data_IF_675175077358
#
_entry.id   IF_675175077358
#
_cell.length_a   1.000
_cell.length_b   1.000
_cell.length_c   1.000
_cell.angle_alpha   90.00
_cell.angle_beta   90.00
_cell.angle_gamma   90.00
#
_symmetry.space_group_name_H-M   'P 1'
#
loop_
_entity.id
_entity.type
_entity.pdbx_description
1 polymer ?
#
# COMPACT_ATOMS: atom_id res chain seq x y z
N UNK A 1 -8.32 -2.64 -2.14
CA UNK A 1 -7.63 -2.72 -1.34
C UNK A 1 -6.73 -3.82 -0.66
N UNK A 2 -5.57 -3.09 -1.27
CA UNK A 2 -4.43 -3.64 -0.29
C UNK A 2 -4.00 -3.90 1.30
N UNK A 3 -3.49 -4.90 1.76
CA UNK A 3 -2.54 -4.53 3.31
C UNK A 3 -1.15 -5.10 3.14
N UNK A 4 -0.43 -4.18 3.29
CA UNK A 4 1.26 -4.31 3.07
C UNK A 4 1.48 -4.51 4.36
N UNK A 5 2.17 -5.72 4.99
CA UNK A 5 2.45 -5.67 6.52
C UNK A 5 3.93 -5.87 5.76
N UNK A 6 4.33 -5.59 5.98
CA UNK A 6 6.31 -5.02 6.28
C UNK A 6 7.04 -6.29 8.10
N UNK A 7 7.48 -7.40 7.59
CA UNK A 7 8.12 -7.74 8.44
C UNK A 7 9.12 -7.25 8.59
N UNK A 8 9.97 -7.19 9.61
CA UNK A 8 11.29 -6.22 9.46
C UNK A 8 12.29 -6.70 10.36
N UNK A 9 13.44 -7.04 10.45
CA UNK A 9 14.49 -6.83 11.31
C UNK A 9 15.27 -6.00 11.34
N UNK A 10 15.27 -4.85 10.44
CA UNK A 10 15.91 -3.54 10.70
C UNK A 10 14.99 -2.03 11.71
N UNK A 11 16.22 -1.35 12.21
CA UNK A 11 15.56 -0.46 13.13
C UNK A 11 15.03 0.88 12.19
N UNK A 12 13.97 0.82 11.82
CA UNK A 12 12.57 0.83 10.92
C UNK A 12 12.19 2.11 12.33
N UNK A 13 12.62 3.41 12.70
CA UNK A 13 12.17 4.48 12.63
C UNK A 13 10.87 4.68 12.12
N UNK A 14 10.17 5.81 13.25
CA UNK A 14 9.43 6.29 12.32
C UNK A 14 8.67 7.23 11.06
N UNK A 15 10.06 7.83 10.61
CA UNK A 15 10.41 8.70 9.77
C UNK A 15 10.31 7.72 8.14
N UNK A 16 10.82 6.66 8.64
CA UNK A 16 10.98 5.56 7.89
C UNK A 16 10.08 4.53 7.33
N UNK A 17 9.15 4.17 8.64
CA UNK A 17 8.09 3.72 8.12
C UNK A 17 6.87 4.78 7.32
N UNK A 18 7.01 6.27 7.91
CA UNK A 18 6.33 6.71 6.92
C UNK A 18 6.29 7.26 5.75
N UNK A 19 7.38 6.97 5.33
CA UNK A 19 7.92 7.31 3.58
C UNK A 19 7.61 6.21 3.24
N UNK A 20 8.00 4.56 3.50
CA UNK A 20 7.54 3.49 3.16
C UNK A 20 6.33 3.43 2.77
N UNK A 21 5.45 3.66 3.78
CA UNK A 21 3.72 3.61 3.34
C UNK A 21 3.45 4.84 2.34
N UNK A 22 3.93 6.08 2.66
CA UNK A 22 3.88 7.23 1.67
C UNK A 22 4.26 6.61 -0.21
N UNK A 23 5.18 5.94 -0.12
CA UNK A 23 5.60 5.18 -1.70
C UNK A 23 5.14 4.14 -2.02
N UNK A 24 4.51 3.09 -1.47
CA UNK A 24 3.79 2.19 -1.70
C UNK A 24 2.09 2.87 -1.57
N UNK A 25 1.72 3.49 -0.73
CA UNK A 25 0.50 4.29 -1.28
C UNK A 25 0.10 5.04 -2.50
N UNK A 26 1.19 5.44 -2.76
CA UNK A 26 1.23 6.61 -3.94
C UNK A 26 1.61 5.32 -4.99
N UNK A 27 2.52 4.69 -5.07
CA UNK A 27 2.30 3.64 -6.14
C UNK A 27 1.13 3.37 -6.47
N UNK A 28 0.22 2.24 -5.60
CA UNK A 28 -0.34 1.28 -5.56
C UNK A 28 -2.04 2.35 -5.99
N UNK A 29 -1.90 3.69 -5.68
CA UNK A 29 -2.88 4.62 -5.83
C UNK A 29 -2.68 4.52 -7.30
N UNK A 30 -1.87 4.68 -8.38
CA UNK A 30 -1.42 5.58 -9.13
C UNK A 30 -1.71 4.47 -10.10
N UNK A 31 -1.06 2.94 -9.97
CA UNK A 31 -0.72 1.77 -10.68
C UNK A 31 -2.23 0.94 -10.89
N UNK A 32 -2.89 1.38 -9.97
CA UNK A 32 -4.59 0.53 -10.27
C UNK A 32 -5.64 0.92 -9.61
N UNK A 33 -5.32 2.75 -10.26
CA UNK A 33 -6.16 3.65 -10.57
C UNK A 33 -7.28 4.49 -9.03
N UNK A 34 -7.00 3.50 -8.24
CA UNK A 34 -7.49 3.46 -6.38
C UNK A 34 -7.91 4.40 -5.68
N UNK A 35 -8.43 5.30 -4.95
CA UNK A 35 -8.36 5.83 -4.22
C UNK A 35 -7.24 5.86 -2.84
N UNK A 36 -6.25 6.59 -2.70
CA UNK A 36 -5.27 6.62 -1.37
C UNK A 36 -5.63 5.42 -0.26
N UNK A 37 -6.73 6.23 0.22
CA UNK A 37 -7.40 5.76 1.56
C UNK A 37 -7.18 4.28 1.78
N UNK A 38 -7.69 3.37 0.60
CA UNK A 38 -7.94 1.92 0.89
C UNK A 38 -6.42 1.53 0.67
N UNK A 39 -5.48 1.99 1.08
CA UNK A 39 -4.23 1.73 0.56
C UNK A 39 -3.50 1.36 2.34
N UNK A 40 -3.76 0.34 2.95
CA UNK A 40 -3.27 0.10 4.52
C UNK A 40 -2.01 -0.96 4.31
N UNK A 41 -1.27 -0.05 5.16
CA UNK A 41 0.75 -0.27 5.67
C UNK A 41 0.27 -0.84 7.26
N UNK A 42 0.73 -1.80 7.50
CA UNK A 42 1.69 -2.41 8.90
C UNK A 42 2.75 -2.61 9.19
N UNK A 43 3.52 -2.23 9.78
CA UNK A 43 5.01 -1.98 10.41
C UNK A 43 4.97 -3.19 11.90
N UNK A 44 5.74 -4.61 11.29
CA UNK A 44 5.81 -5.60 12.00
C UNK A 44 7.27 -5.49 12.66
N UNK A 45 7.68 -5.69 14.07
CA UNK A 45 9.24 -5.20 14.10
C UNK A 45 9.25 -6.77 14.94
N UNK A 46 10.45 -7.47 14.21
CA UNK A 46 10.55 -8.85 14.44
C UNK A 46 12.47 -8.77 15.34
N UNK A 47 12.87 -7.35 15.59
CA UNK A 47 14.37 -7.32 16.29
C UNK A 47 13.93 -8.01 17.49
N UNK A 48 13.12 -7.97 18.13
CA UNK A 48 12.73 -8.38 19.56
C UNK A 48 12.75 -10.06 19.78
N UNK A 49 11.70 -10.41 18.80
CA UNK A 49 11.75 -11.73 18.68
C UNK A 49 12.75 -12.78 18.80
N UNK A 50 12.62 -13.96 19.30
CA UNK A 50 13.36 -14.43 19.23
C UNK A 50 13.72 -15.54 18.12
N UNK A 51 14.96 -15.74 17.74
CA UNK A 51 15.43 -16.04 16.39
C UNK A 51 14.54 -17.29 16.23
N UNK A 52 14.75 -18.54 17.04
CA UNK A 52 14.30 -19.96 17.23
C UNK A 52 12.96 -19.90 16.58
N UNK A 53 12.23 -18.55 16.87
CA UNK A 53 10.65 -18.97 16.01
C UNK A 53 10.75 -18.81 14.41
N UNK A 54 11.76 -18.91 13.79
CA UNK A 54 11.76 -18.30 12.51
C UNK A 54 12.85 -19.19 11.75
N UNK A 55 11.79 -20.05 11.14
CA UNK A 55 12.66 -21.12 10.04
C UNK A 55 12.65 -20.96 8.87
N UNK A 56 13.61 -20.61 7.83
CA UNK A 56 13.23 -20.89 6.70
C UNK A 56 14.28 -22.23 5.72
N UNK A 57 13.51 -23.22 5.23
CA UNK A 57 14.37 -24.39 4.62
C UNK A 57 14.91 -25.24 5.57
N UNK A 58 14.63 -25.19 7.07
CA UNK A 58 14.90 -25.55 8.06
C UNK A 58 16.18 -24.82 8.54
N UNK A 59 16.63 -23.96 8.91
CA UNK A 59 17.67 -23.21 9.21
C UNK A 59 16.59 -21.96 9.66
N UNK A 60 17.31 -21.86 10.88
CA UNK A 60 16.88 -20.68 12.04
C UNK A 60 17.33 -19.44 11.51
N UNK A 61 16.74 -18.54 11.13
CA UNK A 61 17.02 -17.25 10.08
C UNK A 61 15.29 -16.21 10.26
N UNK A 62 15.86 -14.93 10.84
CA UNK A 62 14.91 -13.72 10.58
C UNK A 62 15.49 -13.14 9.13
N UNK A 63 14.17 -12.77 8.44
CA UNK A 63 14.36 -11.99 7.50
C UNK A 63 13.24 -11.15 7.24
N UNK A 64 13.15 -10.30 6.17
CA UNK A 64 12.82 -9.17 6.51
C UNK A 64 11.49 -9.97 5.37
N UNK A 65 10.42 -9.49 5.52
CA UNK A 65 9.31 -10.00 4.47
C UNK A 65 8.40 -8.56 4.52
N UNK A 66 7.78 -8.80 3.32
CA UNK A 66 6.45 -8.21 2.95
C UNK A 66 5.64 -9.44 2.76
N UNK A 67 4.26 -9.24 3.32
CA UNK A 67 3.08 -9.63 2.78
C UNK A 67 2.27 -8.99 2.30
N UNK A 68 1.47 -9.19 1.35
CA UNK A 68 0.76 -8.24 0.76
C UNK A 68 -0.37 -9.06 0.62
N UNK A 69 -1.72 -8.68 1.16
CA UNK A 69 -3.19 -9.40 1.19
C UNK A 69 -3.97 -8.41 0.11
N UNK A 70 -4.16 -9.13 -0.92
CA UNK A 70 -5.44 -8.11 -1.70
C UNK A 70 -7.06 -8.66 -2.37
N UNK A 71 -7.51 -7.60 -2.67
CA UNK A 71 -8.55 -8.60 -3.62
C UNK A 71 -8.86 -9.63 -4.48
N UNK A 72 -9.13 -10.42 -4.38
CA UNK A 72 -9.03 -11.34 -5.29
C UNK A 72 -9.67 -10.89 -6.41
N UNK A 73 -8.73 -11.23 -7.69
CA UNK A 73 -9.35 -10.34 -8.57
C UNK A 73 -9.19 -11.22 -9.99
N UNK A 74 -9.91 -10.80 -11.53
CA UNK A 74 -9.89 -11.88 -12.57
C UNK A 74 -8.52 -12.15 -12.83
N UNK A 75 -7.57 -12.54 -11.97
CA UNK A 75 -5.98 -13.32 -12.52
C UNK A 75 -5.32 -12.03 -13.33
N UNK A 76 -4.24 -11.78 -12.64
CA UNK A 76 -3.26 -10.70 -12.97
C UNK A 76 -2.17 -11.70 -13.86
N UNK A 77 -1.33 -12.00 -14.70
CA UNK A 77 -0.74 -12.41 -15.44
C UNK A 77 0.63 -12.70 -14.63
N UNK A 78 1.72 -13.84 -14.72
CA UNK A 78 2.73 -13.84 -13.92
C UNK A 78 3.83 -12.88 -14.17
N UNK A 79 4.03 -12.26 -15.18
CA UNK A 79 4.41 -11.01 -15.65
C UNK A 79 4.12 -10.04 -14.70
N UNK A 80 2.73 -9.64 -14.28
CA UNK A 80 2.19 -8.46 -13.79
C UNK A 80 2.60 -8.69 -12.07
N UNK A 81 2.87 -10.06 -11.93
CA UNK A 81 2.96 -10.15 -10.60
C UNK A 81 4.27 -10.13 -10.39
N UNK A 82 5.27 -10.53 -10.97
CA UNK A 82 6.95 -10.19 -11.48
C UNK A 82 7.30 -8.87 -10.64
N UNK A 83 6.42 -7.86 -11.83
CA UNK A 83 6.52 -6.52 -12.08
C UNK A 83 5.94 -5.98 -10.93
N UNK A 84 5.23 -6.01 -9.88
CA UNK A 84 4.62 -5.54 -8.68
C UNK A 84 5.83 -6.44 -8.05
N UNK A 85 5.96 -7.59 -7.85
CA UNK A 85 7.35 -7.70 -6.52
C UNK A 85 8.23 -7.17 -6.74
N UNK A 86 8.98 -7.06 -8.20
CA UNK A 86 10.09 -6.06 -8.20
C UNK A 86 10.00 -4.89 -7.87
N UNK A 87 9.19 -4.20 -8.16
CA UNK A 87 9.01 -2.58 -7.55
C UNK A 87 8.54 -2.20 -6.47
N UNK A 88 8.10 -3.59 -5.60
CA UNK A 88 8.16 -3.51 -4.45
C UNK A 88 9.14 -3.42 -3.60
N UNK A 89 10.41 -4.36 -3.95
CA UNK A 89 11.78 -4.67 -3.64
C UNK A 89 12.19 -3.50 -3.84
N UNK A 90 11.91 -2.34 -5.29
CA UNK A 90 12.93 -1.16 -5.45
C UNK A 90 12.33 -0.75 -4.42
N UNK A 91 11.41 -0.47 -3.78
CA UNK A 91 10.73 0.86 -2.94
C UNK A 91 11.32 0.47 -1.77
N UNK A 92 11.40 -0.81 -0.84
CA UNK A 92 12.16 -0.98 0.07
C UNK A 92 14.10 -0.36 0.21
N UNK A 93 14.17 -1.33 -0.85
CA UNK A 93 15.87 -1.12 -0.70
C UNK A 93 16.39 0.40 -0.93
N UNK A 94 15.76 1.07 -1.70
CA UNK A 94 15.36 2.75 -1.20
C UNK A 94 15.61 3.15 -0.55
N UNK A 95 14.77 2.80 0.23
CA UNK A 95 14.08 3.22 1.50
C UNK A 95 14.71 2.67 2.46
N UNK A 96 15.46 2.21 2.55
CA UNK A 96 16.58 1.29 3.54
C UNK A 96 17.60 1.84 3.40
N UNK A 97 18.32 2.52 1.74
CA UNK A 97 19.63 2.28 1.85
C UNK A 97 20.61 2.50 2.80
N UNK A 98 20.11 4.05 3.31
CA UNK A 98 20.74 4.35 4.42
C UNK A 98 20.95 4.02 6.00
N UNK A 99 20.32 2.71 6.50
CA UNK A 99 20.07 1.98 7.00
C UNK A 99 21.27 1.32 7.72
N UNK A 100 22.06 1.84 8.89
CA UNK A 100 23.19 0.85 9.26
C UNK A 100 22.81 -0.54 9.79
N UNK A 101 23.07 -1.42 8.39
CA UNK A 101 22.76 -2.64 8.62
C UNK A 101 23.53 -3.36 7.35
N UNK A 102 24.21 -4.49 7.62
CA UNK A 102 24.57 -5.52 6.48
C UNK A 102 23.74 -5.42 4.91
N UNK A 103 24.45 -5.19 4.10
CA UNK A 103 23.44 -5.42 2.93
C UNK A 103 22.46 -6.70 2.66
N UNK A 104 22.95 -7.53 2.93
CA UNK A 104 22.30 -8.96 3.56
C UNK A 104 21.28 -8.33 4.41
N UNK A 105 21.41 -8.23 5.51
CA UNK A 105 20.30 -7.76 6.85
C UNK A 105 19.19 -6.43 6.00
N UNK A 106 19.47 -5.65 5.30
CA UNK A 106 18.57 -4.74 4.32
C UNK A 106 17.89 -5.68 3.35
N UNK A 107 18.06 -6.51 2.72
CA UNK A 107 17.23 -7.18 1.65
C UNK A 107 16.40 -7.16 2.12
N UNK A 108 15.24 -7.57 1.17
CA UNK A 108 13.75 -8.08 1.53
C UNK A 108 13.29 -9.26 0.71
N UNK A 109 13.65 -9.85 1.64
CA UNK A 109 13.94 -11.59 1.05
C UNK A 109 13.12 -12.31 0.24
N UNK A 110 11.75 -11.96 0.89
CA UNK A 110 10.41 -12.90 0.45
C UNK A 110 9.50 -11.66 0.66
N UNK A 111 8.92 -11.72 -0.47
CA UNK A 111 7.59 -11.11 -0.83
C UNK A 111 6.28 -12.14 -1.42
N UNK A 112 5.53 -11.84 -0.67
CA UNK A 112 3.93 -12.79 -1.05
C UNK A 112 3.48 -11.94 -1.27
N UNK A 113 2.35 -12.43 -2.35
CA UNK A 113 1.18 -11.79 -3.13
C UNK A 113 0.09 -12.62 -2.95
N UNK A 114 -1.14 -12.38 -2.35
CA UNK A 114 -1.82 -13.04 -1.74
C UNK A 114 -3.56 -12.42 -2.00
N UNK A 115 -4.08 -13.12 -3.08
CA UNK A 115 -5.47 -12.89 -3.71
C UNK A 115 -6.54 -12.77 -2.47
N UNK A 116 -6.92 -12.63 -1.65
CA UNK A 116 -7.65 -13.65 -0.53
C UNK A 116 -8.84 -12.80 -0.15
N UNK A 117 -9.37 -11.63 -0.68
CA UNK A 117 -10.21 -10.73 0.16
C UNK A 117 -11.66 -10.45 -0.91
N UNK A 118 -12.51 -11.20 -0.55
CA UNK A 118 -13.90 -11.08 -1.39
C UNK A 118 -14.85 -10.47 -1.42
N UNK A 119 -14.74 -9.52 -0.15
CA UNK A 119 -15.43 -8.71 0.27
C UNK A 119 -14.24 -7.67 0.93
N UNK A 120 -14.84 -6.41 1.08
CA UNK A 120 -14.37 -5.42 1.96
C UNK A 120 -15.35 -4.10 2.43
N UNK A 121 -15.61 -3.51 3.31
CA UNK A 121 -16.25 -2.52 3.72
C UNK A 121 -14.84 -1.32 4.56
N UNK A 122 -14.45 -0.40 4.06
CA UNK A 122 -13.81 0.24 4.50
C UNK A 122 -14.58 1.80 4.78
N UNK A 123 -14.11 2.57 5.91
CA UNK A 123 -14.75 3.85 5.96
C UNK A 123 -16.37 3.78 6.13
N UNK A 124 -16.67 3.03 5.59
CA UNK A 124 -18.22 2.94 5.61
C UNK A 124 -18.37 2.78 4.67
N UNK A 125 -18.07 2.35 3.30
CA UNK A 125 -18.44 1.69 2.36
C UNK A 125 -17.65 0.44 1.73
N UNK A 126 -18.78 -0.36 1.25
CA UNK A 126 -18.28 -1.06 0.67
C UNK A 126 -17.39 -1.36 -0.74
N UNK A 127 -16.46 -1.61 -1.03
CA UNK A 127 -15.47 -1.47 -1.84
C UNK A 127 -15.49 -2.03 -3.28
N UNK A 128 -15.29 -1.56 -4.15
CA UNK A 128 -15.77 -2.23 -5.53
C UNK A 128 -14.61 -3.57 -5.71
N UNK A 129 -14.98 -4.13 -6.85
CA UNK A 129 -13.61 -5.23 -7.73
C UNK A 129 -12.80 -3.92 -8.34
N UNK A 130 -11.75 -4.84 -8.43
CA UNK A 130 -10.41 -4.26 -8.75
C UNK A 130 -10.65 -3.88 -10.37
N UNK A 131 -10.42 -3.06 -10.88
CA UNK A 131 -10.39 -2.03 -11.72
C UNK A 131 -12.18 -1.30 -12.10
N UNK A 132 -12.78 -1.10 -11.19
CA UNK A 132 -14.07 -0.47 -10.87
C UNK A 132 -14.31 1.08 -9.91
N UNK A 133 -12.87 0.95 -9.52
CA UNK A 133 -12.88 2.54 -8.88
C UNK A 133 -13.56 3.68 -9.66
N UNK A 134 -13.05 4.12 -10.59
CA UNK A 134 -13.30 4.99 -11.54
C UNK A 134 -15.11 5.50 -11.27
N UNK A 135 -15.85 4.84 -11.76
CA UNK A 135 -17.42 4.73 -11.29
C UNK A 135 -17.82 4.93 -9.84
N UNK A 136 -17.46 3.80 -9.19
CA UNK A 136 -17.51 4.09 -7.99
C UNK A 136 -17.13 5.42 -7.22
N UNK A 137 -15.88 5.62 -7.74
CA UNK A 137 -15.70 7.17 -7.07
C UNK A 137 -16.75 8.09 -7.65
N UNK A 138 -17.72 7.92 -8.90
CA UNK A 138 -18.57 9.20 -8.92
C UNK A 138 -19.48 8.67 -8.53
N UNK A 139 -20.05 7.33 -8.14
CA UNK A 139 -21.21 7.22 -7.47
C UNK A 139 -21.31 7.59 -5.67
N UNK A 140 -20.09 7.72 -5.41
CA UNK A 140 -20.05 7.88 -3.42
C UNK A 140 -19.46 9.52 -3.70
N UNK A 141 -19.09 10.31 -4.16
CA UNK A 141 -18.21 11.79 -4.12
C UNK A 141 -19.24 12.42 -3.75
N UNK A 142 -20.61 12.39 -3.44
CA UNK A 142 -21.36 13.33 -2.67
C UNK A 142 -21.55 13.03 -1.13
N UNK A 143 -21.49 11.77 -0.71
CA UNK A 143 -21.18 11.23 0.05
C UNK A 143 -19.98 11.53 0.73
N UNK A 144 -18.75 11.49 0.07
CA UNK A 144 -17.36 11.88 0.63
C UNK A 144 -17.39 13.02 0.97
N UNK A 145 -17.45 14.21 0.24
CA UNK A 145 -17.99 15.47 0.43
C UNK A 145 -18.56 16.20 1.76
N UNK A 146 -19.84 15.26 2.03
CA UNK A 146 -20.39 15.49 3.16
C UNK A 146 -19.12 15.08 4.36
N UNK A 147 -18.52 13.69 4.18
CA UNK A 147 -17.78 13.32 5.33
C UNK A 147 -16.39 14.45 5.47
N UNK A 148 -16.10 14.98 3.96
CA UNK A 148 -14.90 15.79 4.02
C UNK A 148 -15.31 17.43 5.23
N UNK A 149 -16.63 17.62 4.55
CA UNK A 149 -16.91 18.76 5.22
C UNK A 149 -17.01 18.75 6.62
N UNK A 150 -17.75 17.28 7.25
CA UNK A 150 -18.12 17.06 8.87
C UNK A 150 -16.59 17.04 9.00
N UNK A 151 -15.38 17.03 8.57
CA UNK A 151 -14.18 16.91 9.09
C UNK A 151 -13.59 16.14 9.17
N UNK A 152 -13.88 14.94 8.40
CA UNK A 152 -12.90 13.86 8.53
C UNK A 152 -11.92 13.94 7.46
N UNK A 153 -10.59 13.89 7.44
CA UNK A 153 -9.09 14.57 7.13
C UNK A 153 -9.36 13.30 5.95
N UNK A 154 -9.37 11.98 5.98
CA UNK A 154 -8.99 10.94 5.36
C UNK A 154 -9.99 11.36 4.08
N UNK A 155 -11.23 11.81 4.20
CA UNK A 155 -11.55 12.03 3.26
C UNK A 155 -11.85 13.40 2.47
N UNK A 156 -11.05 14.32 3.28
CA UNK A 156 -10.67 16.48 2.86
C UNK A 156 -8.94 15.25 1.84
N UNK A 157 -8.72 14.85 2.47
CA UNK A 157 -7.70 14.21 1.33
C UNK A 157 -8.54 13.57 -0.08
N UNK A 158 -8.86 12.87 -0.11
CA UNK A 158 -9.73 12.06 -0.85
C UNK A 158 -10.59 12.84 -1.96
N UNK A 159 -11.43 13.82 -1.59
CA UNK A 159 -11.61 15.39 -2.04
C UNK A 159 -10.47 16.05 -2.91
N UNK A 160 -9.73 15.83 -2.25
CA UNK A 160 -8.24 16.79 -3.02
C UNK A 160 -7.92 16.09 -3.81
N UNK A 161 -7.52 14.10 -3.85
CA UNK A 161 -7.05 13.49 -4.68
C UNK A 161 -8.22 13.99 -5.61
N UNK A 162 -9.23 13.20 -5.82
CA UNK A 162 -10.39 13.94 -6.78
C UNK A 162 -10.46 14.68 -7.97
N UNK A 163 -9.65 15.99 -7.20
CA UNK A 163 -9.97 17.07 -8.05
C UNK A 163 -8.70 17.23 -8.99
N UNK A 164 -7.44 16.42 -8.18
CA UNK A 164 -6.13 16.50 -9.04
C UNK A 164 -6.08 15.22 -10.28
N UNK A 165 -6.44 14.38 -9.79
CA UNK A 165 -6.41 13.43 -10.63
C UNK A 165 -7.56 12.63 -11.93
N UNK A 166 -7.21 12.73 -13.26
CA UNK A 166 -7.89 12.60 -14.18
C UNK A 166 -8.81 11.99 -14.67
N UNK A 167 -8.39 10.56 -13.70
CA UNK A 167 -9.45 9.61 -13.91
C UNK A 167 -10.25 9.44 -12.89
N UNK A 168 -10.34 10.54 -12.12
CA UNK A 168 -11.77 10.50 -11.12
C UNK A 168 -11.84 11.84 -12.01
N UNK A 169 -11.93 12.19 -12.72
CA UNK A 169 -12.88 13.67 -13.47
C UNK A 169 -11.97 14.45 -13.01
N UNK A 170 -11.29 14.57 -12.59
CA UNK A 170 -10.28 16.16 -11.81
C UNK A 170 -9.52 16.57 -13.02
N UNK A 171 -8.87 17.97 -12.65
CA UNK A 171 -8.71 18.16 -14.24
C UNK A 171 -7.39 19.60 -13.42
N UNK A 172 -6.42 20.73 -14.13
CA UNK A 172 -5.70 21.03 -13.88
C UNK A 172 -6.62 22.77 -13.57
N UNK A 173 -6.95 23.10 -12.05
CA UNK A 173 -7.56 24.33 -11.95
C UNK A 173 -6.52 25.17 -12.71
N UNK A 174 -7.38 25.89 -13.75
CA UNK A 174 -7.16 27.07 -14.06
C UNK A 174 -7.13 28.13 -12.92
N UNK A 175 -5.85 28.25 -12.12
CA UNK A 175 -6.21 29.63 -11.85
C UNK A 175 -6.53 30.74 -12.51
N UNK A 176 -8.04 31.35 -12.26
CA UNK A 176 -7.94 32.47 -12.58
C UNK A 176 -7.42 33.60 -11.59
N UNK A 177 -6.27 33.96 -12.66
CA UNK A 177 -6.31 35.54 -11.89
C UNK A 177 -7.57 36.84 -12.24
#
# INVERSE_FOLDING_TARGET
>A
MPTYEFHHILPLGRSKKANLARLITDWHATAFKAPRFIVNCRFIDLRAANTEDFWVGGHELKTNKLMITLRSGTGRTEEQYKSITTKLISIWNESTKDIQASEREKELRDVFVMGVIDSACERGFFLPMPGKFEPWVAENETEFQKLANGGDVVFKDLIQEIQERPEFGGGPQTSSK
#
